data_IF_084673846676
#
_entry.id   IF_084673846676
#
_cell.length_a   1.000
_cell.length_b   1.000
_cell.length_c   1.000
_cell.angle_alpha   90.00
_cell.angle_beta   90.00
_cell.angle_gamma   90.00
#
_symmetry.space_group_name_H-M   'P 1'
#
loop_
_entity.id
_entity.type
_entity.pdbx_description
1 polymer ?
#
# COMPACT_ATOMS: atom_id res chain seq x y z
N UNK A 1 -21.89 -5.92 13.72
CA UNK A 1 -21.80 -5.77 12.51
C UNK A 1 -20.78 -6.90 11.39
N UNK A 2 -21.13 -7.54 10.59
CA UNK A 2 -20.02 -8.45 9.67
C UNK A 2 -19.27 -7.52 9.27
N UNK A 3 -18.14 -7.95 8.68
CA UNK A 3 -16.74 -7.50 8.19
C UNK A 3 -16.99 -6.15 6.89
N UNK A 4 -16.26 -5.63 6.99
CA UNK A 4 -16.73 -4.45 5.53
C UNK A 4 -15.39 -4.82 4.68
N UNK A 5 -16.43 -5.79 3.22
CA UNK A 5 -15.16 -6.43 2.50
C UNK A 5 -15.16 -4.73 1.37
N UNK A 6 -13.59 -4.99 1.12
CA UNK A 6 -13.16 -3.93 0.14
C UNK A 6 -12.60 -4.82 -0.99
N UNK A 7 -12.87 -4.41 -2.02
CA UNK A 7 -12.09 -5.16 -3.38
C UNK A 7 -11.18 -4.30 -3.90
N UNK A 8 -9.91 -4.97 -4.14
CA UNK A 8 -8.72 -3.92 -4.34
C UNK A 8 -8.45 -4.51 -5.58
N UNK A 9 -8.74 -3.64 -6.77
CA UNK A 9 -8.26 -3.92 -8.16
C UNK A 9 -6.69 -3.41 -8.23
N UNK A 10 -5.91 -3.83 -9.03
CA UNK A 10 -4.68 -3.60 -9.28
C UNK A 10 -4.24 -3.57 -10.87
N UNK A 11 -4.35 -2.33 -10.83
CA UNK A 11 -4.16 -1.60 -12.42
C UNK A 11 -2.79 -1.55 -12.91
N UNK A 12 -1.74 -1.38 -11.98
CA UNK A 12 -0.08 -1.39 -11.70
C UNK A 12 0.24 -2.22 -12.36
N UNK A 13 1.53 -2.29 -13.22
CA UNK A 13 2.31 -3.68 -13.80
C UNK A 13 2.99 -4.32 -12.66
N UNK A 14 3.49 -5.27 -13.31
CA UNK A 14 3.83 -6.71 -12.70
C UNK A 14 4.88 -6.38 -11.60
N UNK A 15 5.78 -5.64 -11.68
CA UNK A 15 7.16 -5.05 -11.01
C UNK A 15 7.30 -5.28 -9.37
N UNK A 16 5.70 -4.54 -8.86
CA UNK A 16 5.77 -4.40 -7.55
C UNK A 16 4.54 -4.96 -7.31
N UNK A 17 3.71 -5.32 -7.84
CA UNK A 17 2.34 -6.26 -7.67
C UNK A 17 2.81 -6.60 -5.99
N UNK A 18 3.36 -7.93 -6.26
CA UNK A 18 3.35 -8.52 -4.89
C UNK A 18 3.24 -8.05 -3.14
N UNK A 19 4.71 -7.25 -3.50
CA UNK A 19 4.74 -6.40 -2.19
C UNK A 19 3.83 -5.80 -1.67
N UNK A 20 3.19 -4.99 -3.09
CA UNK A 20 1.94 -3.94 -2.52
C UNK A 20 0.69 -4.70 -2.18
N UNK A 21 0.29 -5.72 -2.79
CA UNK A 21 -0.45 -6.83 -2.62
C UNK A 21 -0.07 -7.41 -0.77
N UNK A 22 1.04 -8.10 -0.34
CA UNK A 22 1.31 -8.80 0.32
C UNK A 22 1.07 -7.47 1.88
N UNK A 23 1.12 -6.37 1.48
CA UNK A 23 0.70 -5.10 2.60
C UNK A 23 -0.53 -4.99 2.66
N UNK A 24 -1.19 -4.99 1.63
CA UNK A 24 -2.54 -4.17 1.88
C UNK A 24 -3.36 -5.60 2.83
N UNK A 25 -3.13 -7.12 1.97
CA UNK A 25 -3.80 -7.80 2.91
C UNK A 25 -3.16 -8.48 4.41
N UNK A 26 -2.06 -7.79 4.69
CA UNK A 26 -1.40 -7.63 5.60
C UNK A 26 -2.01 -6.90 6.67
N UNK A 27 -2.95 -6.00 6.43
CA UNK A 27 -3.81 -4.56 6.74
C UNK A 27 -4.90 -5.83 7.48
N UNK A 28 -5.42 -7.26 6.96
CA UNK A 28 -6.17 -7.71 7.86
C UNK A 28 -5.98 -8.41 9.02
N UNK A 29 -4.35 -8.47 9.08
CA UNK A 29 -4.32 -8.83 10.84
C UNK A 29 -3.83 -8.01 11.19
N UNK A 30 -4.14 -6.97 11.20
CA UNK A 30 -3.89 -5.53 12.47
C UNK A 30 -5.49 -4.78 12.87
N UNK A 31 -6.43 -5.34 11.94
CA UNK A 31 -7.87 -4.56 12.57
C UNK A 31 -8.87 -5.94 12.41
N UNK A 32 -9.82 -5.55 12.38
CA UNK A 32 -11.22 -6.78 12.58
C UNK A 32 -12.68 -5.80 11.94
N UNK A 33 -12.31 -4.17 10.95
CA UNK A 33 -13.81 -3.78 11.15
C UNK A 33 -13.65 -3.86 9.16
N UNK A 34 -12.58 -4.78 8.40
CA UNK A 34 -12.57 -4.08 7.07
C UNK A 34 -11.92 -5.56 6.62
N UNK A 35 -12.16 -6.01 5.50
CA UNK A 35 -11.66 -6.96 4.70
C UNK A 35 -11.17 -7.31 3.37
N UNK A 36 -10.19 -6.51 3.32
CA UNK A 36 -8.85 -6.25 1.62
C UNK A 36 -9.03 -7.67 1.08
N UNK A 37 -9.48 -7.70 0.18
CA UNK A 37 -9.59 -8.60 -1.06
C UNK A 37 -9.31 -8.07 -2.39
N UNK A 38 -8.00 -9.07 -2.91
CA UNK A 38 -7.82 -8.52 -4.37
C UNK A 38 -9.15 -9.44 -5.82
N UNK A 39 -8.97 -8.10 -6.81
CA UNK A 39 -10.40 -8.88 -7.55
C UNK A 39 -9.50 -8.94 -9.28
N UNK A 40 -9.90 -9.13 -9.62
CA UNK A 40 -9.80 -9.52 -11.17
C UNK A 40 -10.50 -8.93 -12.11
N UNK A 41 -10.45 -7.84 -12.62
CA UNK A 41 -11.42 -7.12 -13.37
C UNK A 41 -11.75 -7.61 -14.65
N UNK A 42 -12.08 -7.46 -15.98
CA UNK A 42 -12.52 -7.83 -17.25
C UNK A 42 -11.18 -6.84 -17.49
N UNK A 43 -10.08 -7.59 -18.04
CA UNK A 43 -9.28 -6.56 -18.98
C UNK A 43 -9.71 -5.93 -20.19
N UNK A 44 -10.52 -6.38 -20.39
CA UNK A 44 -11.48 -5.00 -21.94
C UNK A 44 -12.49 -4.18 -21.33
N UNK A 45 -12.89 -4.25 -19.85
CA UNK A 45 -13.33 -3.25 -19.21
C UNK A 45 -12.58 -1.70 -19.87
N UNK A 46 -13.70 -0.50 -20.15
CA UNK A 46 -12.86 0.65 -20.23
C UNK A 46 -12.74 1.41 -19.44
N UNK A 47 -12.68 1.38 -18.39
CA UNK A 47 -12.51 1.76 -16.71
C UNK A 47 -10.77 1.50 -17.16
N UNK A 48 -11.07 0.15 -16.73
CA UNK A 48 -9.56 -0.48 -16.85
C UNK A 48 -8.36 -0.31 -17.97
N UNK A 49 -8.86 0.12 -19.38
CA UNK A 49 -8.37 0.36 -20.28
C UNK A 49 -7.61 1.85 -20.41
N UNK A 50 -8.81 2.33 -20.05
CA UNK A 50 -8.59 4.12 -19.65
C UNK A 50 -6.83 4.53 -18.54
N UNK A 51 -7.46 3.53 -17.78
CA UNK A 51 -6.50 4.28 -16.77
C UNK A 51 -5.17 3.43 -16.75
N UNK A 52 -4.69 2.26 -17.96
CA UNK A 52 -3.28 1.77 -18.11
C UNK A 52 -3.25 2.73 -19.13
N UNK A 53 -3.74 3.51 -19.98
CA UNK A 53 -3.36 4.42 -21.55
C UNK A 53 -1.97 4.60 -21.18
N UNK A 54 -1.91 5.06 -20.21
CA UNK A 54 -0.46 6.21 -19.95
C UNK A 54 -1.38 8.35 -20.00
N UNK A 55 -1.90 8.10 -20.68
CA UNK A 55 -2.31 9.99 -21.18
C UNK A 55 -2.94 10.45 -19.70
N UNK A 56 -2.89 11.90 -19.57
CA UNK A 56 -3.55 11.94 -18.42
C UNK A 56 -5.18 12.33 -18.51
N UNK A 57 -5.56 11.81 -17.09
CA UNK A 57 -6.93 11.48 -17.55
C UNK A 57 -8.04 12.77 -16.56
N UNK A 58 -8.90 13.05 -17.31
CA UNK A 58 -9.56 14.26 -16.70
C UNK A 58 -10.65 13.04 -16.19
N UNK A 59 -11.16 13.84 -14.71
CA UNK A 59 -11.68 12.64 -13.77
C UNK A 59 -13.18 13.10 -14.10
N UNK A 60 -13.70 13.93 -14.41
CA UNK A 60 -15.23 13.52 -14.65
C UNK A 60 -15.50 12.49 -15.58
N UNK A 61 -14.22 12.31 -16.47
CA UNK A 61 -14.31 10.96 -17.70
C UNK A 61 -14.33 10.39 -16.84
N UNK A 62 -13.46 9.78 -15.87
CA UNK A 62 -12.98 8.53 -15.10
C UNK A 62 -14.65 8.36 -14.34
N UNK A 63 -15.01 9.46 -13.67
CA UNK A 63 -16.33 9.35 -12.87
C UNK A 63 -17.37 8.48 -13.07
N UNK A 64 -17.65 9.19 -14.79
CA UNK A 64 -19.06 8.59 -15.76
C UNK A 64 -18.67 6.98 -16.04
N UNK A 65 -17.56 6.21 -16.05
CA UNK A 65 -17.15 4.87 -15.99
C UNK A 65 -17.50 4.50 -14.76
N UNK A 66 -17.25 4.53 -13.40
CA UNK A 66 -16.84 4.24 -12.42
C UNK A 66 -18.34 3.54 -12.30
N UNK A 67 -19.83 3.73 -12.27
CA UNK A 67 -20.68 3.26 -12.00
C UNK A 67 -20.83 1.70 -13.23
N UNK A 68 -20.50 2.21 -14.10
CA UNK A 68 -20.65 0.80 -15.56
C UNK A 68 -19.48 -0.17 -15.32
N UNK A 69 -18.20 0.07 -14.53
CA UNK A 69 -17.21 -0.85 -13.86
C UNK A 69 -17.58 -1.18 -13.01
N UNK A 70 -18.26 -0.62 -11.62
CA UNK A 70 -18.70 -1.89 -10.52
C UNK A 70 -19.80 -2.80 -11.08
N UNK A 71 -20.99 -2.38 -11.84
CA UNK A 71 -21.72 -2.92 -12.54
C UNK A 71 -21.29 -4.36 -13.23
N UNK A 72 -19.99 -4.06 -14.29
CA UNK A 72 -19.48 -5.12 -14.55
C UNK A 72 -18.63 -6.15 -13.70
N UNK A 73 -18.31 -5.55 -12.55
CA UNK A 73 -17.61 -6.38 -11.64
C UNK A 73 -18.39 -7.46 -11.30
N UNK A 74 -20.05 -6.99 -10.85
CA UNK A 74 -20.56 -8.10 -9.84
C UNK A 74 -21.50 -8.40 -10.66
N UNK A 75 -21.79 -8.29 -11.88
CA UNK A 75 -21.89 -9.50 -12.97
C UNK A 75 -21.07 -10.27 -13.37
N UNK A 76 -19.69 -10.17 -13.42
CA UNK A 76 -18.66 -11.11 -13.27
C UNK A 76 -18.42 -11.57 -12.15
N UNK A 77 -18.50 -11.11 -11.37
CA UNK A 77 -18.65 -12.52 -9.75
C UNK A 77 -19.87 -13.14 -9.94
N UNK A 78 -21.17 -12.78 -10.13
CA UNK A 78 -22.26 -13.55 -10.65
C UNK A 78 -21.89 -14.47 -11.14
N UNK A 79 -21.61 -14.23 -12.22
CA UNK A 79 -20.92 -15.26 -13.27
C UNK A 79 -20.47 -16.37 -12.92
N UNK A 80 -18.58 -15.91 -12.32
CA UNK A 80 -17.99 -17.16 -12.08
C UNK A 80 -18.44 -18.33 -10.67
N UNK A 81 -19.71 -17.34 -10.26
CA UNK A 81 -20.15 -18.17 -8.39
C UNK A 81 -21.11 -18.77 -9.25
N UNK A 82 -21.82 -18.66 -10.19
CA UNK A 82 -22.75 -19.51 -10.93
C UNK A 82 -22.27 -20.54 -11.89
N UNK A 83 -20.78 -20.56 -12.42
CA UNK A 83 -19.50 -21.35 -13.03
C UNK A 83 -19.25 -22.48 -11.82
N UNK A 84 -18.47 -22.07 -10.79
CA UNK A 84 -18.31 -22.49 -9.80
C UNK A 84 -18.79 -23.45 -8.93
N UNK A 85 -20.17 -22.91 -9.01
CA UNK A 85 -21.00 -23.50 -7.83
C UNK A 85 -20.50 -22.88 -6.51
N UNK A 86 -19.64 -21.90 -6.21
CA UNK A 86 -19.68 -21.67 -4.94
C UNK A 86 -20.34 -20.59 -4.35
N UNK A 87 -20.76 -21.11 -2.69
CA UNK A 87 -21.70 -20.58 -1.93
C UNK A 87 -21.06 -18.92 -1.83
N UNK A 88 -20.22 -18.04 -2.92
CA UNK A 88 -20.19 -16.90 -2.14
C UNK A 88 -20.78 -15.78 -1.92
N UNK A 89 -20.68 -15.08 -1.07
CA UNK A 89 -21.13 -13.82 -0.96
C UNK A 89 -21.28 -13.26 -2.11
N UNK A 90 -22.22 -11.91 -2.02
CA UNK A 90 -21.74 -10.82 -2.97
C UNK A 90 -20.75 -10.35 -2.85
N UNK A 91 -19.91 -9.86 -4.21
CA UNK A 91 -18.69 -9.09 -4.52
C UNK A 91 -18.87 -7.82 -3.60
N UNK A 92 -18.09 -7.38 -3.24
CA UNK A 92 -17.49 -6.32 -2.39
C UNK A 92 -18.05 -4.96 -3.29
N UNK A 93 -19.28 -3.82 -2.07
CA UNK A 93 -19.32 -3.27 -2.66
C UNK A 93 -19.28 -1.64 -2.81
N UNK A 94 -17.78 -1.94 -2.21
CA UNK A 94 -16.31 -0.85 -2.11
C UNK A 94 -15.31 -1.28 -2.70
N UNK A 95 -14.96 -0.76 -3.98
CA UNK A 95 -13.73 -1.08 -5.07
C UNK A 95 -12.66 0.20 -4.85
N UNK A 96 -11.70 -0.66 -4.82
CA UNK A 96 -10.36 0.60 -4.81
C UNK A 96 -9.45 0.26 -5.79
N UNK A 97 -9.44 0.65 -7.04
CA UNK A 97 -8.54 0.69 -8.17
C UNK A 97 -7.16 1.79 -7.83
N UNK A 98 -5.89 0.77 -7.98
CA UNK A 98 -4.65 1.12 -7.67
C UNK A 98 -4.42 1.00 -9.42
N UNK A 99 -3.67 2.33 -9.64
CA UNK A 99 -2.95 2.45 -11.54
C UNK A 99 -2.14 3.14 -10.83
N UNK A 100 -1.10 3.73 -12.13
CA UNK A 100 -0.16 4.16 -12.84
C UNK A 100 -1.16 5.52 -13.61
N UNK A 101 -1.94 5.70 -13.96
CA UNK A 101 -2.71 6.77 -14.43
C UNK A 101 -2.05 8.19 -13.75
N UNK A 102 -2.13 9.22 -14.11
CA UNK A 102 -2.00 10.54 -14.24
C UNK A 102 -3.18 11.58 -14.30
N UNK A 103 -3.89 11.74 -13.21
CA UNK A 103 -5.20 12.74 -13.20
C UNK A 103 -4.80 13.95 -13.39
N UNK A 104 -5.42 14.60 -14.76
CA UNK A 104 -4.72 15.55 -15.03
C UNK A 104 -5.56 17.58 -14.50
N UNK A 105 -5.89 17.53 -13.25
CA UNK A 105 -6.04 18.56 -11.90
C UNK A 105 -4.95 18.02 -10.64
N UNK A 106 -3.83 17.02 -10.98
CA UNK A 106 -2.76 16.59 -10.41
C UNK A 106 -3.16 15.68 -8.85
N UNK A 107 -4.19 15.72 -8.99
CA UNK A 107 -5.06 14.48 -7.63
C UNK A 107 -4.63 13.35 -7.55
N UNK A 108 -4.89 12.87 -6.34
CA UNK A 108 -4.14 11.26 -6.55
C UNK A 108 -5.32 10.33 -5.84
N UNK A 109 -6.40 11.14 -6.04
CA UNK A 109 -7.45 9.74 -5.65
C UNK A 109 -8.63 10.54 -6.44
N UNK A 110 -9.91 9.86 -6.88
CA UNK A 110 -10.91 10.05 -6.42
C UNK A 110 -12.00 8.72 -6.33
N UNK A 111 -12.99 9.40 -5.81
CA UNK A 111 -14.32 8.69 -5.40
C UNK A 111 -15.32 8.86 -5.94
N UNK A 112 -16.31 7.87 -7.00
CA UNK A 112 -17.70 8.13 -7.54
C UNK A 112 -18.49 6.49 -7.25
N UNK A 113 -19.32 6.19 -6.65
CA UNK A 113 -20.44 5.41 -6.86
C UNK A 113 -19.88 3.88 -6.23
N UNK A 114 -18.96 4.48 -5.29
CA UNK A 114 -18.71 2.88 -4.36
C UNK A 114 -17.34 2.57 -5.55
N UNK A 115 -16.93 3.02 -6.11
CA UNK A 115 -15.36 2.63 -6.52
C UNK A 115 -14.40 4.11 -6.08
N UNK A 116 -13.04 3.47 -5.40
CA UNK A 116 -12.37 4.98 -5.37
C UNK A 116 -11.39 4.36 -6.34
N UNK A 117 -10.32 5.33 -7.10
CA UNK A 117 -9.29 5.32 -7.85
C UNK A 117 -7.87 6.44 -7.25
N UNK A 118 -6.58 4.96 -6.59
CA UNK A 118 -5.63 5.95 -6.36
C UNK A 118 -4.52 5.95 -7.28
N UNK A 119 -4.38 7.23 -8.17
CA UNK A 119 -3.93 7.26 -9.13
C UNK A 119 -2.32 7.75 -8.57
N UNK A 120 -1.64 6.68 -9.11
CA UNK A 120 0.01 7.28 -8.74
C UNK A 120 0.61 7.72 -9.79
N UNK A 121 0.35 8.13 -10.95
CA UNK A 121 1.38 8.88 -11.90
C UNK A 121 1.71 9.87 -11.95
N UNK A 122 1.54 10.76 -10.78
CA UNK A 122 1.79 12.00 -10.01
C UNK A 122 2.93 11.57 -9.13
N UNK A 123 3.03 10.58 -8.65
CA UNK A 123 4.37 10.11 -7.95
C UNK A 123 5.50 10.81 -8.18
N UNK A 124 6.11 11.51 -7.46
CA UNK A 124 7.63 11.44 -7.77
C UNK A 124 8.73 11.27 -6.80
N UNK A 125 9.75 10.26 -6.91
CA UNK A 125 10.76 9.46 -6.17
C UNK A 125 11.41 10.68 -5.33
N UNK A 126 11.26 11.91 -5.31
CA UNK A 126 12.15 13.02 -4.34
C UNK A 126 10.95 13.14 -3.38
N UNK A 127 9.70 12.55 -3.59
CA UNK A 127 8.71 12.66 -2.75
C UNK A 127 8.75 11.65 -0.95
N UNK A 128 9.63 10.62 -1.92
CA UNK A 128 10.20 9.99 -0.31
C UNK A 128 11.33 10.50 0.24
N UNK A 129 11.37 10.14 1.53
CA UNK A 129 10.32 9.22 2.33
C UNK A 129 9.00 10.41 2.17
N UNK A 130 7.87 9.40 2.85
CA UNK A 130 7.32 8.08 2.92
C UNK A 130 7.80 7.09 1.62
N UNK A 131 7.93 6.02 1.61
CA UNK A 131 7.64 4.98 -0.18
C UNK A 131 6.18 5.36 -0.62
N UNK A 132 6.55 4.80 -2.10
CA UNK A 132 5.36 4.83 -2.47
C UNK A 132 4.31 3.71 -1.94
N UNK A 133 4.49 2.65 -1.73
CA UNK A 133 3.81 1.42 -0.97
C UNK A 133 2.91 2.18 0.20
N UNK A 134 3.97 3.06 1.22
CA UNK A 134 3.21 3.79 2.37
C UNK A 134 2.04 4.85 1.85
N UNK A 135 2.53 5.24 0.86
CA UNK A 135 1.33 6.49 -0.03
C UNK A 135 0.33 5.49 -0.16
N UNK A 136 0.25 4.13 -0.83
CA UNK A 136 -0.53 3.29 -1.46
C UNK A 136 -1.34 2.65 0.11
N UNK A 137 -0.71 2.54 1.10
CA UNK A 137 -1.56 1.96 2.17
C UNK A 137 -2.32 3.07 2.84
N UNK A 138 -1.37 4.15 3.09
CA UNK A 138 -2.37 4.89 3.58
C UNK A 138 -3.71 5.88 3.11
N UNK A 139 -3.44 5.59 1.61
CA UNK A 139 -4.73 6.24 0.49
C UNK A 139 -5.43 4.81 0.64
N UNK A 140 -5.50 3.61 1.05
CA UNK A 140 -6.10 2.30 0.65
C UNK A 140 -7.08 2.64 2.03
N UNK A 141 -6.29 2.59 3.43
CA UNK A 141 -7.39 2.84 4.99
C UNK A 141 -7.97 4.42 4.70
N UNK A 142 -7.59 5.28 4.46
CA UNK A 142 -8.29 6.47 4.36
C UNK A 142 -10.00 5.64 2.93
N UNK A 143 -9.46 5.42 2.15
CA UNK A 143 -10.70 4.75 1.17
C UNK A 143 -11.46 3.74 1.93
N UNK A 144 -11.11 2.71 3.00
CA UNK A 144 -11.72 1.69 3.99
C UNK A 144 -12.67 2.56 5.11
N UNK A 145 -11.89 4.29 5.35
CA UNK A 145 -12.51 4.63 6.80
C UNK A 145 -13.99 5.15 6.00
N UNK A 146 -13.69 5.55 4.99
CA UNK A 146 -14.85 6.08 3.95
C UNK A 146 -15.93 5.45 3.35
N UNK A 147 -15.25 4.48 3.59
CA UNK A 147 -16.95 2.98 2.85
C UNK A 147 -17.46 2.87 4.10
N UNK A 148 -17.04 3.26 5.24
CA UNK A 148 -17.34 2.71 6.79
C UNK A 148 -18.23 4.30 7.09
N UNK A 149 -17.77 5.09 7.23
CA UNK A 149 -18.23 6.42 7.36
C UNK A 149 -18.54 7.50 6.62
N UNK A 150 -20.19 7.35 6.53
CA UNK A 150 -20.94 8.71 5.24
C UNK A 150 -20.18 10.33 5.60
N UNK A 151 -19.89 10.59 6.89
CA UNK A 151 -19.48 11.77 7.23
C UNK A 151 -17.38 11.96 6.36
N UNK A 152 -16.90 10.95 6.46
CA UNK A 152 -15.95 10.87 5.65
C UNK A 152 -15.59 10.67 4.50
N UNK A 153 -17.30 10.60 3.48
CA UNK A 153 -16.51 10.11 1.96
C UNK A 153 -16.09 11.26 1.44
N UNK A 154 -15.92 12.41 2.08
CA UNK A 154 -14.89 13.30 1.18
C UNK A 154 -13.48 13.49 1.90
N UNK A 155 -12.34 14.24 0.97
CA UNK A 155 -11.65 14.86 2.16
C UNK A 155 -12.65 15.73 2.80
N UNK A 156 -12.68 16.11 3.72
CA UNK A 156 -13.18 16.87 4.56
C UNK A 156 -12.49 17.75 5.62
N UNK A 157 -11.32 17.94 5.20
CA UNK A 157 -10.11 19.05 6.32
C UNK A 157 -9.64 19.91 5.05
N UNK A 158 -9.22 21.03 5.64
CA UNK A 158 -8.50 21.99 4.92
C UNK A 158 -7.46 22.14 5.62
N UNK A 159 -6.30 21.54 5.97
CA UNK A 159 -4.65 22.45 7.02
C UNK A 159 -5.01 21.45 8.16
N UNK A 160 -5.52 20.44 8.33
CA UNK A 160 -4.99 19.20 9.72
C UNK A 160 -3.76 18.49 9.59
N UNK A 161 -3.48 19.07 8.23
CA UNK A 161 -1.95 18.61 8.08
C UNK A 161 -1.16 17.73 8.73
N UNK A 162 -1.41 15.94 7.90
CA UNK A 162 -1.37 14.75 8.08
C UNK A 162 -1.98 14.11 8.67
N UNK A 163 -4.22 15.07 8.74
CA UNK A 163 -4.98 13.12 8.83
C UNK A 163 -5.22 12.97 7.56
N UNK A 164 -5.56 11.56 7.58
CA UNK A 164 -5.83 11.13 6.76
C UNK A 164 -7.39 11.42 5.64
N UNK A 165 -8.28 12.15 6.75
CA UNK A 165 -9.06 13.07 5.89
C UNK A 165 -9.11 14.34 5.39
N UNK A 166 -7.50 14.94 5.44
CA UNK A 166 -6.92 16.26 4.70
C UNK A 166 -7.37 16.04 3.39
N UNK A 167 -7.82 17.04 2.82
CA UNK A 167 -7.24 17.74 1.18
C UNK A 167 -5.66 18.02 0.92
N UNK A 168 -4.87 16.96 0.19
CA UNK A 168 -3.97 17.29 -0.38
C UNK A 168 -3.83 17.84 -1.66
N UNK A 169 -3.98 19.51 -1.48
CA UNK A 169 -3.90 19.43 -3.21
C UNK A 169 -2.48 19.41 -4.11
N UNK A 170 -1.31 19.79 -3.02
CA UNK A 170 -0.04 19.76 -3.22
C UNK A 170 0.87 18.76 -2.64
N UNK A 171 1.89 18.57 -3.16
CA UNK A 171 3.20 17.82 -3.14
C UNK A 171 3.70 17.31 -1.52
N UNK A 172 3.64 18.12 -0.97
CA UNK A 172 4.24 18.55 0.15
C UNK A 172 3.24 17.74 1.13
N UNK A 173 2.19 18.23 0.84
CA UNK A 173 0.44 18.05 1.98
C UNK A 173 0.69 16.41 1.75
N UNK A 174 0.77 15.73 1.03
CA UNK A 174 0.92 14.42 0.33
C UNK A 174 2.02 13.91 1.61
N UNK A 175 2.92 14.27 1.34
CA UNK A 175 4.04 14.05 1.78
C UNK A 175 4.11 13.83 3.82
N UNK A 176 3.53 14.82 4.11
CA UNK A 176 3.29 14.98 5.30
C UNK A 176 2.08 14.34 6.02
N UNK A 177 0.76 14.04 5.01
CA UNK A 177 -0.24 13.21 5.37
C UNK A 177 0.49 11.69 5.56
N UNK A 178 1.17 11.15 4.54
CA UNK A 178 1.74 9.58 4.26
C UNK A 178 2.26 9.71 5.90
N UNK A 179 3.44 10.62 6.33
CA UNK A 179 4.37 10.34 7.53
C UNK A 179 3.62 10.62 8.89
N UNK A 180 2.82 11.57 8.91
CA UNK A 180 2.17 11.64 10.35
C UNK A 180 0.75 10.75 10.51
N UNK A 181 0.13 10.46 9.37
CA UNK A 181 -0.96 9.51 9.23
C UNK A 181 -1.56 9.53 10.24
N UNK A 182 -3.28 10.16 10.60
CA UNK A 182 -3.76 10.28 11.75
C UNK A 182 -5.23 10.51 11.39
N UNK A 183 -5.52 9.80 12.17
CA UNK A 183 -7.27 10.05 12.45
C UNK A 183 -7.12 11.77 13.88
N UNK A 184 -7.59 12.85 13.06
CA UNK A 184 -7.87 14.40 14.09
C UNK A 184 -8.63 14.24 14.41
N UNK A 185 -9.54 15.32 15.57
CA UNK A 185 -10.54 14.77 16.68
C UNK A 185 -11.74 14.79 15.61
N UNK A 186 -12.23 15.81 14.70
CA UNK A 186 -13.01 15.68 13.41
C UNK A 186 -13.29 14.19 13.17
N UNK A 187 -12.33 13.31 12.83
CA UNK A 187 -12.63 12.45 12.18
C UNK A 187 -13.19 11.26 13.45
N UNK A 188 -12.72 11.37 14.49
CA UNK A 188 -12.36 10.37 15.55
C UNK A 188 -14.32 10.54 15.83
N UNK A 189 -14.44 12.08 15.96
CA UNK A 189 -15.84 12.09 16.39
C UNK A 189 -16.95 11.51 15.27
N UNK A 190 -16.60 11.88 14.13
CA UNK A 190 -17.81 11.54 12.79
C UNK A 190 -17.47 9.79 13.04
N UNK A 191 -16.76 9.28 13.00
CA UNK A 191 -16.70 7.70 13.64
C UNK A 191 -17.11 7.38 14.28
N UNK A 192 -17.40 8.05 15.71
CA UNK A 192 -18.40 7.90 16.70
C UNK A 192 -20.08 8.50 16.41
N UNK A 193 -20.00 9.46 16.25
CA UNK A 193 -21.35 9.65 15.11
C UNK A 193 -22.02 8.76 14.25
N UNK A 194 -21.03 8.22 13.34
CA UNK A 194 -21.19 6.63 12.57
C UNK A 194 -21.93 5.50 12.86
N UNK A 195 -21.81 5.72 14.44
CA UNK A 195 -21.95 4.34 14.91
C UNK A 195 -20.60 2.96 15.03
N UNK A 196 -19.29 4.06 14.22
CA UNK A 196 -18.19 2.61 13.85
C UNK A 196 -16.56 3.27 15.50
N UNK A 197 -17.04 3.84 16.32
CA UNK A 197 -15.98 4.16 16.90
C UNK A 197 -15.03 3.13 17.19
N UNK A 198 -15.51 2.13 17.30
CA UNK A 198 -14.96 0.70 17.49
C UNK A 198 -13.86 0.14 16.37
N UNK A 199 -13.64 1.22 15.66
CA UNK A 199 -13.18 0.80 14.61
C UNK A 199 -11.16 1.93 14.50
N UNK A 200 -11.78 3.09 15.44
CA UNK A 200 -10.80 4.03 15.23
C UNK A 200 -9.52 3.36 16.24
N UNK A 201 -9.17 2.32 16.88
CA UNK A 201 -7.92 1.97 17.63
C UNK A 201 -7.15 1.34 15.81
N UNK A 202 -8.23 0.35 15.26
CA UNK A 202 -8.12 -0.49 14.26
C UNK A 202 -7.24 0.18 13.61
N UNK A 203 -8.15 1.52 12.82
CA UNK A 203 -7.40 2.48 11.52
C UNK A 203 -5.94 3.10 12.53
N UNK A 204 -5.88 3.56 14.01
CA UNK A 204 -4.67 4.48 14.28
C UNK A 204 -3.36 2.97 14.37
N UNK A 205 -3.81 1.42 14.49
CA UNK A 205 -3.03 1.30 14.55
C UNK A 205 -2.28 0.94 13.10
N UNK A 206 -3.51 0.74 11.93
CA UNK A 206 -2.87 0.97 10.50
C UNK A 206 -2.03 2.15 9.71
N UNK A 207 -2.49 3.04 10.47
CA UNK A 207 -2.14 4.44 9.98
C UNK A 207 -0.35 4.70 10.37
N UNK A 208 -0.31 4.04 12.11
CA UNK A 208 1.11 4.06 12.61
C UNK A 208 2.28 3.64 12.14
N UNK A 209 1.87 2.67 11.05
CA UNK A 209 2.86 1.93 10.17
C UNK A 209 4.07 0.89 11.51
N UNK A 210 3.76 1.17 12.63
CA UNK A 210 4.90 0.48 13.17
C UNK A 210 5.32 -0.96 13.48
N UNK A 211 3.82 -1.04 12.87
CA UNK A 211 3.88 -2.52 12.56
C UNK A 211 4.28 -3.18 10.89
N UNK A 212 5.10 -2.26 10.29
CA UNK A 212 5.74 -2.70 9.50
C UNK A 212 7.43 -3.52 9.95
N UNK A 213 7.99 -2.85 11.10
CA UNK A 213 8.93 -3.46 11.28
C UNK A 213 9.99 -2.80 10.66
N UNK A 214 11.31 -3.57 10.00
CA UNK A 214 12.79 -3.22 9.65
C UNK A 214 12.74 -4.33 8.77
N UNK A 215 13.79 -3.77 7.86
CA UNK A 215 13.97 -4.51 6.09
C UNK A 215 14.90 -5.67 6.82
N UNK A 216 16.01 -5.46 8.05
CA UNK A 216 16.84 -6.80 7.89
C UNK A 216 16.40 -7.80 9.20
N UNK A 217 14.60 -7.56 9.62
CA UNK A 217 13.99 -8.80 10.27
C UNK A 217 13.20 -9.32 9.21
N UNK A 218 13.25 -10.81 8.56
CA UNK A 218 12.84 -11.55 7.66
C UNK A 218 11.69 -11.78 8.43
N UNK A 219 11.43 -12.35 9.53
CA UNK A 219 9.98 -11.77 10.05
C UNK A 219 8.97 -10.43 9.98
N UNK A 220 9.44 -9.68 9.60
CA UNK A 220 8.65 -8.48 9.62
C UNK A 220 7.91 -8.07 8.26
N UNK A 221 6.88 -7.52 8.25
CA UNK A 221 6.43 -6.93 6.85
C UNK A 221 7.68 -6.15 6.05
N UNK A 222 7.78 -5.59 6.01
CA UNK A 222 9.33 -4.46 5.80
C UNK A 222 10.23 -5.55 5.36
N UNK A 223 10.64 -6.57 6.08
CA UNK A 223 11.75 -7.95 5.57
C UNK A 223 11.09 -8.41 4.38
N UNK A 224 9.56 -8.72 4.39
CA UNK A 224 9.24 -9.55 3.41
C UNK A 224 8.86 -9.07 2.49
N UNK A 225 8.38 -7.85 2.26
CA UNK A 225 8.96 -6.96 0.95
C UNK A 225 9.80 -6.21 0.70
N UNK A 226 10.93 -6.34 1.26
CA UNK A 226 12.15 -6.42 1.11
C UNK A 226 12.90 -7.73 0.28
N UNK A 227 12.45 -8.44 0.63
CA UNK A 227 12.80 -10.18 -0.03
C UNK A 227 12.01 -9.96 -1.01
N UNK A 228 10.96 -9.35 -1.36
CA UNK A 228 10.38 -9.12 -2.78
C UNK A 228 10.85 -8.49 -3.69
N UNK A 229 12.04 -7.99 -3.65
CA UNK A 229 12.86 -6.91 -4.34
C UNK A 229 12.28 -5.71 -3.96
N UNK A 230 11.50 -4.94 -2.91
CA UNK A 230 11.32 -3.82 -2.44
C UNK A 230 11.34 -3.20 -1.63
N UNK A 231 12.80 -2.73 -1.00
CA UNK A 231 13.31 -2.40 0.18
C UNK A 231 12.29 -1.23 0.44
N UNK A 232 11.42 -1.07 1.53
CA UNK A 232 10.82 0.63 1.49
C UNK A 232 11.74 1.48 2.30
N UNK A 233 12.64 1.59 2.36
CA UNK A 233 13.48 2.65 2.74
C UNK A 233 14.46 2.75 2.03
N UNK A 234 14.53 2.03 0.87
CA UNK A 234 15.92 2.36 -0.38
C UNK A 234 14.79 2.65 -1.49
N UNK A 235 13.87 1.85 -1.64
CA UNK A 235 13.29 2.06 -2.83
C UNK A 235 11.98 3.03 -2.70
N UNK A 236 12.26 4.03 -3.75
CA UNK A 236 11.43 5.52 -3.81
C UNK A 236 10.47 5.48 -4.90
N UNK A 237 10.53 4.72 -5.83
CA UNK A 237 9.36 4.41 -6.87
C UNK A 237 8.72 3.37 -6.53
N UNK A 238 7.49 2.71 -7.40
CA UNK A 238 7.25 1.64 -8.35
C UNK A 238 8.73 0.82 -8.86
N UNK A 239 9.13 0.28 -8.59
CA UNK A 239 10.61 -0.25 -9.37
C UNK A 239 11.56 0.52 -8.99
N UNK A 240 12.57 -0.36 -8.34
CA UNK A 240 13.72 0.10 -7.90
C UNK A 240 14.33 0.56 -9.43
N UNK A 241 15.74 1.62 -8.96
CA UNK A 241 16.50 2.39 -9.75
C UNK A 241 17.75 1.19 -9.96
N UNK A 242 18.63 0.90 -10.89
CA UNK A 242 19.77 0.39 -10.87
C UNK A 242 20.31 0.48 -9.83
N UNK A 243 20.59 2.09 -9.17
CA UNK A 243 21.55 2.34 -8.22
C UNK A 243 21.22 2.23 -6.67
N UNK A 244 19.36 2.03 -6.46
CA UNK A 244 18.56 1.34 -5.80
C UNK A 244 18.71 0.01 -5.50
N UNK A 245 18.87 -0.87 -6.57
CA UNK A 245 18.99 -2.19 -6.34
C UNK A 245 20.66 -2.54 -6.20
N UNK A 246 21.69 -1.93 -6.62
CA UNK A 246 22.73 -2.27 -5.75
C UNK A 246 23.12 -2.01 -4.78
N UNK A 247 22.84 -0.63 -4.08
CA UNK A 247 22.35 -0.45 -2.58
C UNK A 247 21.78 -1.28 -1.82
N UNK A 248 20.36 -1.93 -2.20
CA UNK A 248 20.15 -2.68 -1.62
C UNK A 248 20.90 -4.22 -1.27
N UNK A 249 21.12 -4.86 -2.80
CA UNK A 249 22.13 -6.12 -2.99
C UNK A 249 23.34 -5.84 -1.74
N UNK A 250 24.26 -4.30 -1.92
CA UNK A 250 25.10 -4.76 -0.88
C UNK A 250 24.63 -4.34 0.47
N UNK A 251 23.50 -4.31 0.78
CA UNK A 251 23.02 -3.64 2.11
C UNK A 251 22.90 -5.24 2.61
N UNK A 252 22.22 -6.12 1.74
CA UNK A 252 22.14 -7.76 2.34
C UNK A 252 23.33 -8.35 2.19
N UNK A 253 24.29 -8.34 1.08
CA UNK A 253 25.62 -9.14 0.86
C UNK A 253 26.07 -8.49 2.00
N UNK A 254 26.76 -7.12 2.07
CA UNK A 254 27.72 -6.85 2.85
C UNK A 254 27.69 -6.97 4.47
N UNK A 255 26.46 -7.48 5.23
CA UNK A 255 26.79 -7.77 6.42
C UNK A 255 26.54 -9.10 6.58
N UNK A 256 26.53 -9.80 5.09
CA UNK A 256 27.09 -11.33 5.32
C UNK A 256 28.50 -11.58 4.81
N UNK A 257 28.68 -10.54 4.22
CA UNK A 257 30.23 -10.57 4.03
C UNK A 257 31.33 -10.33 4.65
N UNK A 258 31.13 -8.92 5.29
CA UNK A 258 31.82 -8.08 6.98
C UNK A 258 31.71 -9.60 8.00
N UNK A 259 30.64 -10.45 7.84
CA UNK A 259 30.27 -11.42 9.07
C UNK A 259 31.32 -12.61 8.47
N UNK A 260 31.41 -12.59 7.20
CA UNK A 260 32.24 -13.95 6.94
C UNK A 260 34.07 -13.54 6.83
N UNK A 261 34.07 -11.97 6.29
CA UNK A 261 35.78 -11.93 6.32
C UNK A 261 36.56 -11.58 8.11
N UNK A 262 35.38 -11.32 9.03
CA UNK A 262 35.46 -11.38 10.51
C UNK A 262 35.80 -12.64 10.82
N UNK A 263 34.71 -13.50 10.59
CA UNK A 263 34.79 -14.84 11.12
C UNK A 263 36.00 -15.47 10.81
N UNK A 264 36.46 -15.61 9.25
CA UNK A 264 38.08 -15.75 8.53
C UNK A 264 39.07 -14.93 9.43
N UNK A 265 39.44 -13.77 9.64
CA UNK A 265 40.28 -12.76 10.18
C UNK A 265 40.33 -13.76 11.61
N UNK A 266 39.59 -13.96 12.46
CA UNK A 266 39.28 -14.22 13.70
C UNK A 266 40.03 -15.40 14.05
N UNK A 267 39.73 -16.69 13.13
CA UNK A 267 40.07 -18.23 13.08
C UNK A 267 41.17 -18.02 12.62
N UNK A 268 41.57 -17.60 11.53
CA UNK A 268 42.70 -16.95 11.26
C UNK A 268 44.50 -16.55 12.16
N UNK A 269 43.68 -15.97 12.78
CA UNK A 269 44.19 -15.34 14.33
C UNK A 269 44.61 -15.82 15.64
N UNK A 270 43.75 -16.86 15.63
CA UNK A 270 43.15 -18.17 16.77
C UNK A 270 44.39 -19.18 16.35
N UNK A 271 44.33 -19.18 14.86
CA UNK A 271 45.28 -20.67 14.43
C UNK A 271 46.13 -19.86 14.95
N UNK A 272 47.28 -18.53 14.21
CA UNK A 272 48.07 -18.17 14.02
C UNK A 272 48.53 -17.86 15.91
N UNK A 273 47.93 -17.63 16.31
CA UNK A 273 48.33 -17.83 18.31
C UNK A 273 48.55 -19.43 18.88
N UNK A 274 47.40 -20.16 18.63
CA UNK A 274 47.58 -21.88 18.92
C UNK A 274 49.14 -22.09 18.08
N UNK A 275 49.62 -22.14 17.02
CA UNK A 275 50.78 -22.46 16.25
C UNK A 275 51.98 -21.95 17.30
N UNK A 276 52.09 -20.71 17.71
CA UNK A 276 52.90 -19.87 18.64
C UNK A 276 52.65 -20.68 19.83
N UNK A 277 51.62 -20.59 20.45
CA UNK A 277 51.44 -21.22 21.66
C UNK A 277 51.90 -22.79 22.00
N UNK A 278 51.86 -23.60 20.80
CA UNK A 278 52.08 -25.19 20.78
C UNK A 278 53.19 -25.41 20.46
N UNK A 279 54.64 -24.26 20.23
CA UNK A 279 55.48 -24.31 19.90
C UNK A 279 56.08 -25.51 18.25
N UNK A 280 54.76 -24.91 17.78
CA UNK A 280 55.05 -25.64 16.55
C UNK A 280 55.34 -24.62 15.11
N UNK A 281 57.21 -25.13 15.10
CA UNK A 281 57.57 -24.02 13.93
C UNK A 281 57.91 -24.35 12.79
#
# INVERSE_FOLDING_TARGET
MGRKRIGIVSAIDEGNDSALRYLILHLNTLQSGFEFEFLSPDPTDLLILMLTRGEPLDREVVRAECEAFRQGMRRRFSTLSGVFQTKEEEPPDRLVVLTKATLADNFYSLRHNGVSIIALGNWQRWMAPPSILEFVLTLTVREAVAAVSPRLRGSVHLGTKGCVGDVTPVLSDVRQKVMSSYLCGYCRSALEEDGVSNLIPDVEVMLSKSWLGTADDSSSPAGVVSALGHDLFIVKGLEPTAWEHVRSTLRQDGTQQLLTLFQTTLAAVLIAGLIVALGLK
#
